data_IF_323147763118
#
_entry.id   IF_323147763118
#
_cell.length_a   1.000
_cell.length_b   1.000
_cell.length_c   1.000
_cell.angle_alpha   90.00
_cell.angle_beta   90.00
_cell.angle_gamma   90.00
#
_symmetry.space_group_name_H-M   'P 1'
#
loop_
_entity.id
_entity.type
_entity.pdbx_description
1 polymer ?
#
# COMPACT_ATOMS: atom_id res chain seq x y z
N UNK A 1 -17.26 12.52 -49.44
CA UNK A 1 -17.09 11.50 -48.60
C UNK A 1 -16.18 11.46 -47.51
N UNK A 2 -15.30 12.27 -48.15
CA UNK A 2 -13.64 12.42 -47.78
C UNK A 2 -13.67 13.27 -46.14
N UNK A 3 -14.08 14.69 -46.30
CA UNK A 3 -14.48 15.24 -45.42
C UNK A 3 -15.55 14.39 -44.03
N UNK A 4 -16.59 13.68 -44.49
CA UNK A 4 -17.06 13.19 -43.30
C UNK A 4 -16.39 11.78 -42.31
N UNK A 5 -15.33 11.62 -43.31
CA UNK A 5 -14.41 10.45 -42.29
C UNK A 5 -13.33 11.24 -41.81
N UNK A 6 -12.59 12.51 -42.16
CA UNK A 6 -11.75 13.21 -41.00
C UNK A 6 -12.88 13.61 -40.10
N UNK A 7 -13.76 13.54 -40.02
CA UNK A 7 -14.67 14.69 -38.84
C UNK A 7 -14.91 13.15 -37.59
N UNK A 8 -15.33 11.76 -38.50
CA UNK A 8 -15.18 10.72 -37.78
C UNK A 8 -13.96 10.24 -37.20
N UNK A 9 -12.85 10.03 -37.46
CA UNK A 9 -11.25 10.19 -36.87
C UNK A 9 -10.76 11.08 -35.90
N UNK A 10 -11.48 12.36 -35.39
CA UNK A 10 -11.43 13.70 -34.77
C UNK A 10 -12.27 13.35 -33.78
N UNK A 11 -13.47 12.85 -34.08
CA UNK A 11 -14.31 12.64 -32.95
C UNK A 11 -13.85 11.32 -32.19
N UNK A 12 -13.28 10.38 -32.97
CA UNK A 12 -13.06 9.04 -32.04
C UNK A 12 -11.61 8.79 -31.09
N UNK A 13 -10.70 9.82 -32.04
CA UNK A 13 -9.48 10.67 -31.02
C UNK A 13 -9.78 11.01 -29.73
N UNK A 14 -10.87 11.97 -29.65
CA UNK A 14 -11.50 13.01 -29.02
C UNK A 14 -11.71 12.26 -28.12
N UNK A 15 -12.67 11.55 -28.20
CA UNK A 15 -13.20 10.44 -27.27
C UNK A 15 -12.36 9.78 -26.25
N UNK A 16 -11.09 9.00 -27.72
CA UNK A 16 -10.37 8.26 -27.02
C UNK A 16 -9.24 8.16 -25.61
N UNK A 17 -9.06 10.14 -26.62
CA UNK A 17 -8.05 10.94 -25.27
C UNK A 17 -8.87 11.53 -24.29
N UNK A 18 -10.55 11.28 -24.21
CA UNK A 18 -10.99 11.59 -23.00
C UNK A 18 -11.04 10.57 -22.05
N UNK A 19 -10.56 8.97 -22.18
CA UNK A 19 -10.91 7.93 -21.49
C UNK A 19 -9.33 7.94 -20.75
N UNK A 20 -8.43 8.61 -21.14
CA UNK A 20 -7.37 8.20 -20.67
C UNK A 20 -7.27 9.11 -19.37
N UNK A 21 -7.65 10.16 -19.03
CA UNK A 21 -7.85 10.69 -18.10
C UNK A 21 -8.90 10.17 -16.68
N UNK A 22 -8.20 9.16 -16.19
CA UNK A 22 -9.02 8.25 -15.13
C UNK A 22 -7.88 8.41 -14.21
N UNK A 23 -8.18 9.56 -13.34
CA UNK A 23 -7.05 9.71 -12.05
C UNK A 23 -7.96 8.96 -11.36
N UNK A 24 -7.42 7.42 -11.19
CA UNK A 24 -7.33 6.26 -10.18
C UNK A 24 -6.59 6.89 -9.17
N UNK A 25 -7.29 7.49 -7.84
CA UNK A 25 -6.63 7.67 -6.86
C UNK A 25 -6.29 5.75 -5.89
N UNK A 26 -5.34 5.63 -6.26
CA UNK A 26 -4.69 4.29 -5.64
C UNK A 26 -5.12 3.71 -4.19
N UNK A 27 -6.00 2.89 -4.35
CA UNK A 27 -6.84 1.81 -3.15
C UNK A 27 -5.29 1.98 -2.09
N UNK A 28 -5.49 2.26 -0.92
CA UNK A 28 -4.41 1.61 0.26
C UNK A 28 -4.78 0.43 1.40
N UNK A 29 -4.11 -0.50 1.09
CA UNK A 29 -4.91 -2.00 1.90
C UNK A 29 -3.48 -2.01 2.99
N UNK A 30 -3.89 -1.96 4.08
CA UNK A 30 -2.81 -2.18 4.91
C UNK A 30 -3.09 -3.57 5.87
N UNK A 31 -2.05 -4.49 5.88
CA UNK A 31 -1.93 -5.73 6.52
C UNK A 31 -1.00 -5.92 7.80
N UNK A 32 -2.14 -6.73 8.43
CA UNK A 32 -0.81 -6.43 9.54
C UNK A 32 -0.73 -8.16 10.13
N UNK A 33 0.34 -8.45 10.61
CA UNK A 33 0.69 -10.15 10.65
C UNK A 33 1.14 -9.79 12.23
N UNK A 34 0.09 -9.92 13.23
CA UNK A 34 0.89 -9.98 14.75
C UNK A 34 1.69 -11.05 14.94
N UNK A 35 3.13 -10.46 16.32
CA UNK A 35 3.88 -10.89 16.39
C UNK A 35 4.73 -11.58 15.10
N UNK A 36 4.85 -10.89 13.99
CA UNK A 36 5.64 -11.44 12.53
C UNK A 36 6.86 -10.56 12.87
N UNK A 37 7.77 -11.60 14.00
CA UNK A 37 9.50 -11.17 13.60
C UNK A 37 9.81 -10.57 12.50
N UNK A 38 11.12 -9.74 12.43
CA UNK A 38 11.26 -9.31 11.16
C UNK A 38 12.45 -10.42 10.43
N UNK A 39 12.80 -11.37 10.92
CA UNK A 39 13.62 -12.25 10.41
C UNK A 39 12.75 -13.89 9.76
N UNK A 40 11.71 -13.68 10.30
CA UNK A 40 10.40 -14.83 9.60
C UNK A 40 10.13 -14.56 8.08
N UNK A 41 10.02 -13.61 7.69
CA UNK A 41 10.26 -13.63 6.04
C UNK A 41 11.68 -14.39 5.14
N UNK A 42 13.02 -14.18 6.20
CA UNK A 42 13.81 -15.15 5.73
C UNK A 42 13.87 -16.41 6.00
N UNK A 43 13.19 -17.17 5.84
CA UNK A 43 12.96 -18.67 6.02
C UNK A 43 12.97 -19.78 5.46
N UNK A 44 12.60 -18.81 4.16
CA UNK A 44 12.70 -19.71 2.64
C UNK A 44 11.19 -20.66 2.54
N UNK A 45 10.16 -20.37 3.37
CA UNK A 45 9.03 -20.65 3.78
C UNK A 45 7.68 -19.58 3.00
N UNK A 46 8.35 -18.60 2.82
CA UNK A 46 7.22 -17.99 2.52
C UNK A 46 7.47 -16.93 0.99
N UNK A 47 7.02 -17.66 0.24
CA UNK A 47 7.36 -17.48 -1.29
C UNK A 47 6.83 -15.70 -2.11
N UNK A 48 5.53 -15.92 -1.11
CA UNK A 48 4.34 -14.92 -1.69
C UNK A 48 5.44 -13.31 -1.14
N UNK A 49 5.65 -13.27 -0.49
CA UNK A 49 6.49 -12.51 0.99
C UNK A 49 7.89 -12.26 -0.02
N UNK A 50 8.94 -13.38 -0.36
CA UNK A 50 9.76 -12.55 -1.44
C UNK A 50 9.18 -12.35 -2.31
N UNK A 51 8.76 -12.85 -3.36
CA UNK A 51 8.18 -11.83 -4.39
C UNK A 51 8.10 -10.76 -3.84
N UNK A 52 7.06 -10.17 -2.91
CA UNK A 52 6.61 -9.11 -2.65
C UNK A 52 8.09 -7.93 -2.43
N UNK A 53 8.78 -8.64 -1.96
CA UNK A 53 10.13 -7.74 -1.51
C UNK A 53 10.91 -7.52 -2.63
N UNK A 54 11.37 -8.41 -3.75
CA UNK A 54 11.77 -8.45 -5.17
C UNK A 54 10.99 -7.51 -6.19
N UNK A 55 9.93 -7.30 -5.97
CA UNK A 55 8.94 -6.56 -7.03
C UNK A 55 8.42 -5.21 -5.88
N UNK A 56 9.02 -5.03 -5.00
CA UNK A 56 8.23 -3.85 -3.77
C UNK A 56 9.43 -3.39 -3.18
N UNK A 57 9.52 -2.59 -2.12
CA UNK A 57 10.31 -2.05 -1.20
C UNK A 57 10.11 -3.03 0.17
N UNK A 58 11.24 -3.15 0.70
CA UNK A 58 11.44 -3.50 1.90
C UNK A 58 12.39 -3.11 3.02
N UNK A 59 11.98 -3.16 4.26
CA UNK A 59 13.04 -2.71 5.25
C UNK A 59 13.89 -4.31 5.93
N UNK A 60 15.13 -3.87 6.71
CA UNK A 60 15.37 -4.50 7.36
C UNK A 60 15.29 -4.97 8.38
N UNK A 61 14.12 -4.16 9.55
CA UNK A 61 13.20 -4.47 10.45
C UNK A 61 12.74 -3.17 10.73
N UNK A 62 11.64 -3.68 11.66
CA UNK A 62 10.61 -2.37 12.25
C UNK A 62 11.16 -2.29 13.39
N UNK A 63 11.42 -1.17 14.42
CA UNK A 63 11.57 -1.07 15.41
C UNK A 63 10.05 -0.24 15.66
N UNK A 64 9.06 -1.51 17.04
CA UNK A 64 8.38 -1.40 17.51
C UNK A 64 8.44 -0.42 18.65
N UNK A 65 6.58 0.29 19.38
CA UNK A 65 6.97 1.39 20.13
C UNK A 65 7.45 0.18 21.23
N UNK A 66 7.13 1.06 22.50
CA UNK A 66 7.42 0.57 23.50
C UNK A 66 5.94 0.88 24.64
N UNK A 67 5.48 -0.13 25.32
CA UNK A 67 5.82 -1.62 25.14
C UNK A 67 5.45 -2.04 23.96
N UNK A 68 6.37 -3.01 23.43
CA UNK A 68 6.07 -3.74 22.90
C UNK A 68 4.64 -4.67 22.07
N UNK A 69 3.59 -3.97 22.26
CA UNK A 69 2.38 -5.19 22.90
C UNK A 69 1.51 -4.80 21.43
N UNK A 70 0.39 -6.37 21.25
CA UNK A 70 -0.50 -5.43 20.13
C UNK A 70 -1.05 -4.27 20.17
N UNK A 71 -2.04 -3.93 21.15
CA UNK A 71 -2.81 -2.80 20.77
C UNK A 71 -1.99 -1.63 20.97
N UNK A 72 -1.00 -0.98 22.23
CA UNK A 72 -0.27 -0.05 21.55
C UNK A 72 0.88 0.06 20.03
N UNK A 73 1.05 -1.18 20.06
CA UNK A 73 1.84 -1.00 18.39
C UNK A 73 1.07 -0.89 17.19
N UNK A 74 -0.27 -0.91 17.07
CA UNK A 74 -1.45 -1.26 15.99
C UNK A 74 -1.53 0.14 16.04
N UNK A 75 -2.22 0.80 17.08
CA UNK A 75 -2.45 2.36 17.27
C UNK A 75 -1.79 3.27 16.91
N UNK A 76 -0.18 2.78 17.10
CA UNK A 76 0.75 4.10 16.92
C UNK A 76 1.27 3.86 15.52
N UNK A 77 1.14 2.64 14.72
CA UNK A 77 0.93 2.42 13.36
C UNK A 77 -0.25 3.31 12.81
N UNK A 78 -1.29 3.40 12.97
CA UNK A 78 -2.32 4.00 12.30
C UNK A 78 -2.25 5.51 12.94
N UNK A 79 -1.87 5.77 14.21
CA UNK A 79 -2.16 7.49 14.73
C UNK A 79 -0.74 8.11 14.38
N UNK A 80 0.30 7.06 14.23
CA UNK A 80 1.82 8.04 14.15
C UNK A 80 1.88 8.77 15.88
N UNK A 81 1.32 8.16 16.38
CA UNK A 81 1.60 8.61 18.05
C UNK A 81 2.41 7.93 19.08
N UNK A 82 2.98 8.00 19.97
CA UNK A 82 3.62 7.13 20.84
C UNK A 82 2.54 6.67 22.05
N UNK A 83 2.55 5.47 22.55
CA UNK A 83 1.63 5.26 23.18
C UNK A 83 1.27 6.10 24.56
N UNK A 84 1.99 6.86 25.29
CA UNK A 84 1.84 8.38 26.17
C UNK A 84 0.89 9.40 25.55
N UNK A 85 1.06 9.26 24.23
CA UNK A 85 0.19 10.50 23.38
C UNK A 85 -1.11 10.14 22.93
N UNK A 86 -0.90 9.02 22.81
CA UNK A 86 -2.19 8.00 22.26
C UNK A 86 -3.29 7.41 23.44
N UNK A 87 -3.00 7.54 23.96
CA UNK A 87 -3.24 6.37 25.85
C UNK A 87 -3.44 5.08 25.42
N UNK A 88 -3.31 4.53 24.56
CA UNK A 88 -3.24 3.05 24.93
C UNK A 88 -1.88 2.05 25.20
N UNK A 89 -1.48 1.82 26.35
CA UNK A 89 -0.45 1.06 26.89
C UNK A 89 -0.55 -0.04 27.46
N UNK A 90 -1.72 -0.57 27.25
CA UNK A 90 -1.96 -2.11 27.53
C UNK A 90 -2.94 -2.88 26.33
N UNK A 91 -3.09 -4.25 26.50
CA UNK A 91 -4.04 -4.97 25.50
C UNK A 91 -5.37 -4.91 26.43
#
# INVERSE_FOLDING_TARGET
MHRFRSISIVIFLFLFAQRAVANEIPYLILVSFDGFRWDYANRDITPNLERMKLEGVSALSLQPVFPSKTFPSHYSIISGLYPENHGIIYN
#
